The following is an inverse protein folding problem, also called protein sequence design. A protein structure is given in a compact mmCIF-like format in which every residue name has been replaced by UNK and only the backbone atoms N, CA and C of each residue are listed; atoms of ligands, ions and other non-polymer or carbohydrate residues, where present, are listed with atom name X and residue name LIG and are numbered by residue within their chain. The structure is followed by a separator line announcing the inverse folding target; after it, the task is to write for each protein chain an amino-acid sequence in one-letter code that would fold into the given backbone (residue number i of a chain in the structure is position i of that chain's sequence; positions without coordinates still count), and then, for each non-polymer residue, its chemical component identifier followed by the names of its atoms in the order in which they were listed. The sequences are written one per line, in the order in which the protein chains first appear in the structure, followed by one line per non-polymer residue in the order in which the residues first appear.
data_IF_765747599333
#
_entry.id   IF_765747599333
#
_cell.length_a   1.000
_cell.length_b   1.000
_cell.length_c   1.000
_cell.angle_alpha   90.00
_cell.angle_beta   90.00
_cell.angle_gamma   90.00
#
_symmetry.space_group_name_H-M   'P 1'
#
loop_
_entity.id
_entity.type
_entity.pdbx_description
1 polymer ?
#
# COMPACT_ATOMS: atom_id res chain seq x y z
N UNK A 1 -57.97 30.24 30.42
CA UNK A 1 -56.56 30.39 29.98
C UNK A 1 -55.84 29.02 30.85
N UNK A 2 -55.62 27.89 29.88
CA UNK A 2 -55.05 26.89 30.57
C UNK A 2 -53.84 26.46 29.29
N UNK A 3 -52.46 26.53 30.19
CA UNK A 3 -51.37 26.29 29.30
C UNK A 3 -50.96 24.76 29.79
N UNK A 4 -50.56 24.49 28.72
CA UNK A 4 -50.00 23.21 28.62
C UNK A 4 -48.23 23.23 28.75
N UNK A 5 -47.81 22.47 29.76
CA UNK A 5 -46.69 22.13 29.83
C UNK A 5 -46.07 20.98 29.12
N UNK A 6 -45.17 20.69 28.51
CA UNK A 6 -44.43 20.05 27.73
C UNK A 6 -43.41 19.36 28.38
N UNK A 7 -43.00 18.84 29.27
CA UNK A 7 -41.62 18.17 29.83
C UNK A 7 -41.00 17.22 29.12
N UNK A 8 -39.43 18.04 28.80
CA UNK A 8 -38.54 17.06 27.83
C UNK A 8 -37.97 16.39 28.74
N UNK A 9 -38.47 15.06 28.86
CA UNK A 9 -37.90 13.88 29.86
C UNK A 9 -36.00 13.71 28.87
N UNK A 10 -34.97 14.31 29.48
CA UNK A 10 -33.41 14.15 28.94
C UNK A 10 -33.33 12.60 29.89
N UNK A 11 -33.01 11.81 29.02
CA UNK A 11 -32.61 10.23 29.45
C UNK A 11 -30.73 10.31 29.56
N UNK A 12 -30.20 9.87 30.11
CA UNK A 12 -29.16 9.80 30.20
C UNK A 12 -28.44 9.09 29.09
N UNK A 13 -27.73 9.71 28.71
CA UNK A 13 -26.85 8.83 27.89
C UNK A 13 -25.51 8.08 27.95
N UNK A 14 -25.53 6.57 28.19
CA UNK A 14 -24.47 5.91 28.81
C UNK A 14 -23.76 5.44 28.09
N UNK A 15 -22.55 6.39 27.22
CA UNK A 15 -21.53 5.83 26.93
C UNK A 15 -20.41 5.02 27.44
N UNK A 16 -20.53 3.85 26.87
CA UNK A 16 -19.79 2.56 27.37
C UNK A 16 -18.80 2.74 27.51
N UNK A 17 -18.19 2.59 28.93
CA UNK A 17 -16.67 2.54 28.63
C UNK A 17 -15.83 2.35 27.38
N UNK A 18 -14.76 2.66 26.96
CA UNK A 18 -13.74 2.16 26.26
C UNK A 18 -13.26 0.56 26.95
N UNK A 19 -13.08 -0.31 26.25
CA UNK A 19 -12.78 -1.42 26.46
C UNK A 19 -11.46 -1.75 27.23
N UNK A 20 -11.68 -2.51 28.24
CA UNK A 20 -10.36 -2.43 28.95
C UNK A 20 -9.46 -2.93 28.01
N UNK A 21 -7.64 -2.47 28.03
CA UNK A 21 -6.57 -2.69 27.13
C UNK A 21 -6.44 -4.18 27.35
N UNK A 22 -5.87 -4.65 26.44
CA UNK A 22 -5.95 -6.36 25.80
C UNK A 22 -4.45 -6.42 26.97
N UNK A 23 -4.12 -6.02 27.89
CA UNK A 23 -2.98 -6.72 28.58
C UNK A 23 -2.95 -8.29 29.22
N UNK A 24 -1.79 -8.72 28.53
CA UNK A 24 -1.20 -10.33 28.60
C UNK A 24 -0.08 -10.65 29.45
N UNK A 25 -0.01 -11.71 30.12
CA UNK A 25 0.72 -12.11 31.09
C UNK A 25 2.40 -11.56 30.29
N UNK A 26 3.35 -11.10 31.17
CA UNK A 26 4.51 -11.11 30.44
C UNK A 26 5.43 -12.13 30.01
N UNK A 27 5.48 -13.50 30.46
CA UNK A 27 6.18 -14.54 30.08
C UNK A 27 5.63 -15.53 28.58
N UNK A 28 3.83 -14.63 28.22
CA UNK A 28 3.60 -15.44 26.87
C UNK A 28 4.34 -14.53 25.86
N UNK A 29 4.20 -13.45 26.02
CA UNK A 29 5.40 -12.46 25.31
C UNK A 29 6.61 -12.62 24.61
N UNK A 30 7.41 -13.53 25.26
CA UNK A 30 8.56 -14.01 25.15
C UNK A 30 8.25 -15.33 24.02
N UNK A 31 7.43 -15.80 23.34
CA UNK A 31 7.42 -16.82 22.34
C UNK A 31 8.16 -16.28 21.11
N UNK A 32 9.36 -16.51 20.64
CA UNK A 32 9.85 -16.51 19.34
C UNK A 32 9.06 -17.08 18.01
N UNK A 33 8.97 -16.32 17.05
CA UNK A 33 8.25 -16.60 15.96
C UNK A 33 9.41 -17.64 15.31
N UNK A 34 9.05 -19.26 15.26
CA UNK A 34 10.18 -20.27 14.57
C UNK A 34 10.17 -20.61 13.06
N UNK A 35 8.95 -19.68 12.49
CA UNK A 35 8.77 -19.61 11.46
C UNK A 35 9.39 -18.39 10.59
N UNK A 36 10.38 -18.48 9.53
CA UNK A 36 11.28 -17.39 8.64
C UNK A 36 9.73 -16.42 8.22
N UNK A 37 10.41 -15.04 8.25
CA UNK A 37 8.95 -14.46 7.34
C UNK A 37 9.76 -14.42 6.02
N UNK A 38 9.52 -15.37 5.15
CA UNK A 38 9.69 -15.21 3.69
C UNK A 38 8.64 -15.24 3.19
N UNK A 39 8.67 -15.44 1.33
CA UNK A 39 7.90 -15.13 0.66
C UNK A 39 6.28 -16.26 0.65
N UNK A 40 6.65 -17.23 0.79
CA UNK A 40 6.22 -18.39 1.25
C UNK A 40 5.26 -18.54 2.37
N UNK A 41 6.19 -18.49 3.55
CA UNK A 41 5.18 -18.12 4.39
C UNK A 41 4.41 -16.74 4.67
N UNK A 42 4.66 -15.67 4.04
CA UNK A 42 4.04 -14.36 3.40
C UNK A 42 2.69 -14.77 3.08
N UNK A 43 2.47 -15.66 1.43
CA UNK A 43 1.59 -16.06 0.77
C UNK A 43 0.43 -16.81 1.61
N UNK A 44 1.06 -18.11 2.64
CA UNK A 44 0.13 -18.72 2.93
C UNK A 44 -0.75 -17.74 4.16
N UNK A 45 0.19 -17.04 4.58
CA UNK A 45 -0.61 -15.75 5.88
C UNK A 45 -1.60 -15.03 5.36
N UNK A 46 -1.52 -14.34 4.17
CA UNK A 46 -2.47 -13.90 3.35
C UNK A 46 -3.69 -14.64 3.20
N UNK A 47 -3.47 -15.52 2.40
CA UNK A 47 -4.60 -16.64 2.40
C UNK A 47 -5.37 -16.85 3.68
N UNK A 48 -4.73 -17.60 4.64
CA UNK A 48 -5.36 -17.37 6.55
C UNK A 48 -6.33 -16.38 6.30
N UNK A 49 -5.57 -14.64 6.21
CA UNK A 49 -5.90 -13.82 6.41
C UNK A 49 -7.25 -13.29 5.74
N UNK A 50 -7.44 -13.36 4.53
CA UNK A 50 -8.35 -13.43 3.66
C UNK A 50 -9.91 -14.49 4.02
N UNK A 51 -9.67 -15.54 4.53
CA UNK A 51 -10.55 -16.68 4.92
C UNK A 51 -10.78 -16.31 5.66
N UNK A 52 -10.44 -15.89 6.86
CA UNK A 52 -10.74 -16.04 8.02
C UNK A 52 -10.79 -14.64 9.10
N UNK A 53 -9.55 -13.69 8.65
CA UNK A 53 -9.80 -12.09 9.39
C UNK A 53 -10.51 -10.81 8.61
N UNK A 54 -9.98 -10.99 7.29
CA UNK A 54 -10.43 -9.60 6.32
C UNK A 54 -12.19 -9.58 6.64
N UNK A 55 -12.96 -10.10 6.55
CA UNK A 55 -14.00 -9.78 7.08
C UNK A 55 -14.49 -8.14 8.52
N UNK A 56 -13.75 -9.01 9.26
CA UNK A 56 -13.93 -8.11 10.34
C UNK A 56 -12.49 -6.94 10.29
N UNK A 57 -11.29 -7.43 9.80
CA UNK A 57 -10.18 -6.34 9.96
C UNK A 57 -9.73 -5.74 8.85
N UNK A 58 -10.84 -6.06 7.61
CA UNK A 58 -10.63 -5.65 5.97
C UNK A 58 -9.45 -6.27 5.34
N UNK A 59 -9.36 -6.43 4.42
CA UNK A 59 -8.25 -6.41 3.52
C UNK A 59 -7.34 -6.16 3.62
N UNK A 60 -7.09 -4.43 3.73
CA UNK A 60 -5.96 -3.77 4.29
C UNK A 60 -5.71 -3.90 5.61
N UNK A 61 -6.43 -4.24 6.73
CA UNK A 61 -6.37 -4.18 7.84
C UNK A 61 -6.41 -3.33 8.82
N UNK A 62 -7.42 -2.58 8.36
CA UNK A 62 -7.78 -0.99 8.84
C UNK A 62 -8.76 -1.26 9.44
N UNK A 63 -9.38 -2.23 10.06
CA UNK A 63 -10.37 -2.72 11.10
C UNK A 63 -11.59 -2.42 10.59
N UNK A 64 -12.14 -2.05 8.91
CA UNK A 64 -13.20 -1.71 8.75
C UNK A 64 -14.07 -2.50 7.29
N UNK A 65 -13.66 -4.16 8.07
CA UNK A 65 -14.17 -4.95 6.98
C UNK A 65 -15.78 -5.12 7.68
N UNK A 66 -16.49 -5.99 6.57
CA UNK A 66 -17.95 -5.63 6.31
C UNK A 66 -18.43 -5.74 7.31
N UNK A 67 -17.92 -6.59 8.49
CA UNK A 67 -18.39 -7.12 9.71
C UNK A 67 -18.56 -6.38 10.62
N UNK A 68 -17.08 -6.06 10.89
CA UNK A 68 -15.53 -5.01 11.63
C UNK A 68 -16.93 -3.64 12.18
N UNK A 69 -17.56 -3.14 11.08
CA UNK A 69 -18.00 -1.73 11.52
C UNK A 69 -19.24 -2.12 12.33
N UNK A 70 -19.42 -2.99 12.52
CA UNK A 70 -20.83 -3.16 12.95
C UNK A 70 -20.24 -3.95 14.41
N UNK A 71 -19.20 -3.99 15.19
CA UNK A 71 -18.66 -4.62 16.03
C UNK A 71 -18.60 -3.73 17.10
N UNK A 72 -18.77 -4.21 18.84
CA UNK A 72 -18.21 -3.16 19.57
C UNK A 72 -17.62 -4.20 20.88
N UNK A 73 -16.12 -3.66 20.91
CA UNK A 73 -15.34 -3.04 20.20
C UNK A 73 -15.20 -3.04 18.87
N UNK A 74 -15.07 -1.75 17.69
CA UNK A 74 -14.50 -2.36 16.55
C UNK A 74 -12.90 -2.63 16.68
N UNK A 75 -12.91 -3.99 15.64
CA UNK A 75 -11.30 -4.38 15.59
C UNK A 75 -10.16 -3.28 15.40
N UNK A 76 -9.76 -3.28 15.31
CA UNK A 76 -7.98 -2.34 15.55
C UNK A 76 -7.48 -2.13 14.19
N UNK A 77 -7.25 -0.90 13.86
CA UNK A 77 -6.67 -1.09 12.84
C UNK A 77 -5.01 -2.02 13.09
N UNK A 78 -4.19 -2.58 12.08
CA UNK A 78 -3.27 -3.42 12.28
C UNK A 78 -2.23 -3.00 11.58
N UNK A 79 -2.49 -1.73 11.44
CA UNK A 79 -1.19 -0.58 10.80
C UNK A 79 -0.37 0.15 11.63
N UNK A 80 -1.13 0.45 12.95
CA UNK A 80 -1.04 1.45 13.47
C UNK A 80 -0.02 1.13 14.23
N UNK A 81 0.78 2.63 15.42
CA UNK A 81 2.25 2.17 15.89
C UNK A 81 1.65 1.68 17.30
N UNK A 82 0.57 0.66 17.59
CA UNK A 82 0.64 0.31 18.87
C UNK A 82 0.30 -1.57 18.70
N UNK A 83 0.28 -1.56 17.11
CA UNK A 83 0.19 -2.84 16.71
C UNK A 83 1.65 -3.27 16.86
N UNK A 84 2.94 -2.05 15.86
CA UNK A 84 3.85 -2.70 16.18
C UNK A 84 4.70 -2.86 17.35
N UNK A 85 4.06 -2.29 18.24
CA UNK A 85 5.18 -2.27 19.56
C UNK A 85 4.88 -3.52 20.39
N UNK A 86 3.46 -4.51 19.75
CA UNK A 86 3.46 -5.55 20.62
C UNK A 86 4.50 -6.61 19.80
N UNK A 87 5.09 -7.74 20.39
CA UNK A 87 5.85 -8.64 19.75
C UNK A 87 5.06 -10.13 19.59
N UNK A 88 5.85 -10.57 18.12
CA UNK A 88 5.45 -11.85 17.80
C UNK A 88 4.40 -13.17 18.61
N UNK A 89 5.22 -12.81 19.54
CA UNK A 89 4.89 -13.91 21.15
C UNK A 89 3.06 -12.94 21.65
N UNK A 90 3.17 -11.75 21.51
CA UNK A 90 1.78 -11.30 21.80
C UNK A 90 1.01 -11.92 20.82
N UNK A 91 0.96 -11.68 19.56
CA UNK A 91 0.03 -11.72 18.11
C UNK A 91 0.00 -12.68 18.53
N UNK A 92 0.98 -13.97 18.89
CA UNK A 92 0.03 -15.33 18.94
C UNK A 92 -0.30 -15.73 19.64
N UNK A 93 -0.51 -15.45 20.75
CA UNK A 93 -1.29 -15.40 21.72
C UNK A 93 -2.81 -14.83 21.74
N UNK A 94 -2.54 -13.88 21.25
CA UNK A 94 -4.26 -12.87 21.11
C UNK A 94 -4.97 -13.71 19.69
N UNK A 95 -4.13 -14.44 18.86
CA UNK A 95 -4.87 -14.80 17.67
C UNK A 95 -5.11 -16.56 18.52
N UNK A 96 -4.63 -17.03 19.38
CA UNK A 96 -4.72 -18.28 19.94
C UNK A 96 -5.81 -17.95 20.69
N UNK A 97 -6.00 -17.42 21.79
CA UNK A 97 -7.50 -17.20 23.16
C UNK A 97 -8.31 -16.51 21.99
N UNK A 98 -8.06 -15.86 21.52
CA UNK A 98 -9.11 -14.48 20.65
C UNK A 98 -9.69 -13.63 22.37
N UNK A 99 -10.49 -12.61 22.33
CA UNK A 99 -10.94 -11.91 23.13
C UNK A 99 -12.26 -10.96 22.27
N UNK A 100 -13.58 -11.39 22.75
CA UNK A 100 -14.51 -11.03 22.25
C UNK A 100 -14.32 -9.66 21.95
N UNK A 101 -14.96 -8.94 20.61
CA UNK A 101 -15.41 -9.76 19.69
C UNK A 101 -14.62 -10.90 18.57
N UNK A 102 -13.61 -10.91 19.03
CA UNK A 102 -12.60 -11.56 18.24
C UNK A 102 -12.82 -12.96 19.06
N UNK A 103 -13.09 -14.22 18.17
CA UNK A 103 -12.76 -15.54 18.54
C UNK A 103 -11.67 -16.33 18.83
N UNK A 104 -11.62 -17.28 19.39
CA UNK A 104 -10.43 -17.89 19.25
C UNK A 104 -10.17 -18.78 18.19
N UNK A 105 -8.98 -18.86 17.88
CA UNK A 105 -8.74 -19.66 16.26
C UNK A 105 -7.63 -20.54 17.02
N UNK A 106 -7.24 -20.78 18.27
CA UNK A 106 -6.29 -21.90 18.48
C UNK A 106 -6.58 -23.42 18.07
N UNK A 107 -7.79 -24.08 18.15
CA UNK A 107 -8.57 -24.97 17.56
C UNK A 107 -8.23 -25.01 16.20
N UNK A 108 -8.98 -23.99 15.33
CA UNK A 108 -8.93 -24.00 14.17
C UNK A 108 -7.44 -23.99 13.22
N UNK A 109 -6.24 -23.48 13.79
CA UNK A 109 -5.15 -23.19 13.14
C UNK A 109 -3.79 -24.11 13.86
N UNK A 110 -3.28 -24.87 13.26
CA UNK A 110 -1.99 -25.46 13.92
C UNK A 110 -1.18 -24.25 14.66
N UNK A 111 -0.24 -24.35 14.96
CA UNK A 111 0.99 -23.54 15.31
C UNK A 111 1.46 -22.55 14.00
N UNK A 112 2.23 -23.31 13.24
CA UNK A 112 2.62 -23.17 12.15
C UNK A 112 1.71 -21.86 11.14
N UNK A 113 0.32 -22.51 11.31
CA UNK A 113 -0.34 -21.35 10.13
C UNK A 113 -0.43 -19.90 11.41
N UNK A 114 -0.75 -20.08 12.38
CA UNK A 114 -0.69 -18.53 13.29
C UNK A 114 0.52 -18.14 13.10
N UNK A 115 1.80 -18.79 12.89
CA UNK A 115 2.65 -18.05 12.59
C UNK A 115 2.92 -17.48 11.25
N UNK A 116 2.29 -17.88 10.13
CA UNK A 116 2.28 -17.86 8.83
C UNK A 116 1.50 -16.02 8.74
N UNK A 117 0.09 -16.61 9.69
CA UNK A 117 -0.69 -14.89 9.81
C UNK A 117 -0.04 -13.82 10.28
N UNK A 118 0.91 -14.32 11.55
CA UNK A 118 1.62 -13.45 11.99
C UNK A 118 2.20 -12.61 11.14
N UNK A 119 3.28 -13.39 10.08
CA UNK A 119 4.25 -12.46 9.43
C UNK A 119 3.47 -12.28 7.98
N UNK A 120 2.64 -12.62 7.98
CA UNK A 120 1.26 -11.47 6.77
C UNK A 120 0.87 -10.10 7.67
N UNK A 121 0.39 -10.47 9.06
CA UNK A 121 0.01 -9.07 9.74
C UNK A 121 1.15 -8.25 10.00
N UNK A 122 2.05 -8.52 10.20
CA UNK A 122 3.63 -8.06 9.89
C UNK A 122 4.17 -6.90 8.85
N UNK A 123 3.29 -7.13 7.51
CA UNK A 123 3.67 -6.44 6.70
C UNK A 123 2.41 -5.27 6.49
N UNK A 124 1.56 -4.80 7.06
CA UNK A 124 0.46 -4.41 7.44
C UNK A 124 1.08 -2.62 8.28
N UNK A 125 2.41 -3.39 8.89
CA UNK A 125 2.97 -2.90 9.61
C UNK A 125 4.94 -2.63 9.46
N UNK A 126 4.85 -3.23 7.94
CA UNK A 126 6.48 -3.28 7.75
C UNK A 126 6.76 -1.84 7.65
N UNK A 127 7.90 -0.89 7.79
CA UNK A 127 8.07 0.07 7.22
C UNK A 127 8.51 -0.53 5.36
N UNK A 128 7.74 0.23 4.64
CA UNK A 128 7.65 0.29 3.47
C UNK A 128 9.08 -0.33 2.93
N UNK A 129 9.08 -1.65 2.03
CA UNK A 129 10.20 -2.28 1.52
C UNK A 129 11.42 -1.18 1.86
N UNK A 130 12.55 -1.54 2.38
CA UNK A 130 13.48 -0.31 2.54
C UNK A 130 14.02 -1.03 1.24
N UNK A 131 13.70 -0.22 0.19
CA UNK A 131 14.71 -0.44 -1.27
C UNK A 131 16.23 -0.31 -1.33
N UNK A 132 16.44 -0.45 -1.03
CA UNK A 132 18.55 -0.77 -1.08
C UNK A 132 19.16 -0.05 -2.33
N UNK A 133 19.43 1.44 -1.23
CA UNK A 133 20.05 2.78 -2.70
C UNK A 133 21.03 1.93 -3.62
N UNK A 134 21.72 1.92 -4.56
CA UNK A 134 22.60 1.53 -5.35
C UNK A 134 23.42 3.07 -5.93
N UNK A 135 24.50 2.53 -6.17
CA UNK A 135 25.67 3.45 -6.87
C UNK A 135 25.38 3.03 -8.14
N UNK A 136 25.16 3.57 -9.20
CA UNK A 136 24.77 3.23 -10.71
C UNK A 136 25.88 4.52 -11.49
N UNK A 137 26.33 4.29 -12.87
CA UNK A 137 26.42 5.11 -13.72
C UNK A 137 25.27 6.20 -13.98
N UNK A 138 25.59 6.90 -14.84
CA UNK A 138 24.58 8.30 -14.70
C UNK A 138 23.41 8.12 -16.05
N UNK A 139 24.26 6.98 -17.09
CA UNK A 139 23.37 6.43 -17.70
C UNK A 139 21.90 5.65 -17.57
N UNK A 140 22.24 4.91 -16.28
CA UNK A 140 21.10 4.25 -15.47
C UNK A 140 20.24 5.47 -14.97
N UNK A 141 20.88 6.28 -14.36
CA UNK A 141 19.10 7.24 -14.03
C UNK A 141 18.96 8.25 -15.27
N UNK A 142 19.77 8.34 -15.96
CA UNK A 142 19.43 9.40 -17.19
C UNK A 142 18.23 8.27 -18.59
N UNK A 143 18.38 6.94 -18.62
CA UNK A 143 17.18 6.54 -19.13
C UNK A 143 15.97 6.08 -18.12
N UNK A 144 16.05 5.94 -16.84
CA UNK A 144 14.86 6.34 -16.06
C UNK A 144 14.21 8.12 -16.25
N UNK A 145 15.29 9.33 -16.03
CA UNK A 145 14.82 10.07 -16.47
C UNK A 145 13.77 10.01 -17.86
N UNK A 146 13.99 9.41 -18.80
CA UNK A 146 13.60 9.46 -19.78
C UNK A 146 12.62 8.61 -20.12
N UNK A 147 11.96 7.38 -19.01
CA UNK A 147 10.87 7.11 -18.81
C UNK A 147 10.03 7.78 -18.03
N UNK A 148 10.45 8.86 -17.32
CA UNK A 148 9.63 9.40 -15.81
C UNK A 148 8.58 10.54 -16.86
N UNK A 149 9.60 11.34 -17.95
CA UNK A 149 9.31 12.34 -18.66
C UNK A 149 7.59 12.00 -19.30
N UNK A 150 7.34 11.06 -20.06
CA UNK A 150 6.03 10.39 -20.84
C UNK A 150 5.49 9.63 -19.39
N UNK A 151 5.58 9.64 -18.45
CA UNK A 151 5.29 8.69 -17.90
C UNK A 151 4.36 10.05 -17.07
N UNK A 152 4.82 11.05 -16.10
CA UNK A 152 3.79 12.57 -15.78
C UNK A 152 3.26 12.94 -17.10
N UNK A 153 3.60 13.31 -18.29
CA UNK A 153 2.83 13.61 -19.15
C UNK A 153 1.55 12.85 -19.35
N UNK A 154 1.20 11.32 -19.42
CA UNK A 154 0.50 10.50 -18.84
C UNK A 154 -0.19 10.86 -17.96
N UNK A 155 0.25 10.78 -16.39
CA UNK A 155 -0.47 11.51 -15.59
C UNK A 155 -1.60 12.66 -15.37
N UNK A 156 -0.65 13.81 -16.39
CA UNK A 156 -1.17 14.83 -16.62
C UNK A 156 -2.41 15.00 -17.57
N UNK A 157 -2.54 13.50 -18.24
CA UNK A 157 -3.27 13.41 -18.95
C UNK A 157 -4.76 12.62 -18.49
N UNK A 158 -4.07 11.51 -17.33
CA UNK A 158 -5.48 10.95 -16.49
C UNK A 158 -5.91 12.27 -15.80
N UNK A 159 -5.75 12.74 -14.66
CA UNK A 159 -5.97 13.77 -13.95
C UNK A 159 -6.85 15.09 -14.72
N UNK A 160 -7.11 15.11 -15.53
CA UNK A 160 -7.54 16.23 -16.42
C UNK A 160 -9.43 15.35 -16.74
N UNK A 161 -10.06 16.01 -15.86
CA UNK A 161 -11.45 15.25 -15.86
C UNK A 161 -12.22 14.89 -17.54
N UNK A 162 -12.01 16.14 -18.58
CA UNK A 162 -12.20 15.71 -20.10
C UNK A 162 -10.86 15.01 -20.89
N UNK A 163 -9.60 15.11 -20.16
CA UNK A 163 -8.57 14.54 -20.76
C UNK A 163 -8.67 13.20 -21.07
N UNK A 164 -7.73 12.37 -21.91
CA UNK A 164 -7.22 10.98 -21.43
C UNK A 164 -5.92 11.22 -22.38
N UNK A 165 -5.12 10.47 -22.04
CA UNK A 165 -3.70 9.98 -22.33
C UNK A 165 -3.54 9.47 -24.27
N UNK A 166 -2.58 10.54 -25.02
CA UNK A 166 -2.64 9.90 -26.45
C UNK A 166 -2.07 8.56 -26.80
N UNK A 167 -2.34 7.95 -27.69
CA UNK A 167 -1.32 6.63 -28.15
C UNK A 167 -0.09 7.08 -28.20
N UNK A 168 0.65 8.45 -28.96
CA UNK A 168 1.52 9.09 -28.64
C UNK A 168 2.15 9.15 -27.35
N UNK A 169 1.40 9.27 -26.36
CA UNK A 169 2.19 9.19 -24.88
C UNK A 169 2.44 8.00 -24.73
N UNK A 170 1.70 7.18 -24.58
CA UNK A 170 1.78 5.92 -24.66
C UNK A 170 3.10 5.16 -25.39
N UNK A 171 3.11 5.43 -26.42
CA UNK A 171 3.72 4.95 -27.42
C UNK A 171 5.67 5.52 -26.76
N UNK A 172 5.89 6.80 -26.21
CA UNK A 172 7.06 7.63 -26.06
C UNK A 172 7.20 7.00 -24.83
N UNK A 173 6.96 6.72 -24.02
CA UNK A 173 6.71 5.74 -22.62
C UNK A 173 7.63 4.15 -23.02
N UNK A 174 6.55 3.35 -23.96
CA UNK A 174 7.27 1.98 -24.47
C UNK A 174 8.47 2.31 -25.17
N UNK A 175 8.67 3.29 -25.88
CA UNK A 175 10.01 3.72 -26.44
C UNK A 175 10.89 4.31 -25.32
N UNK A 176 11.10 4.36 -24.63
CA UNK A 176 11.65 5.32 -23.75
C UNK A 176 11.96 3.88 -22.47
N UNK A 177 11.40 2.91 -22.40
CA UNK A 177 11.28 1.81 -21.76
C UNK A 177 12.45 0.53 -22.39
N UNK A 178 12.21 0.55 -24.13
CA UNK A 178 12.87 -0.14 -24.66
C UNK A 178 14.78 0.06 -24.47
N UNK A 179 14.53 1.47 -24.13
CA UNK A 179 16.09 1.99 -23.72
C UNK A 179 16.68 1.86 -22.80
N UNK A 180 15.80 1.41 -21.74
CA UNK A 180 16.04 0.70 -20.75
C UNK A 180 16.63 -0.43 -20.85
N UNK A 181 15.65 -1.54 -21.13
CA UNK A 181 16.69 -2.69 -21.77
C UNK A 181 17.67 -2.63 -22.50
N UNK A 182 18.28 -1.96 -22.69
CA UNK A 182 19.53 -2.16 -23.59
C UNK A 182 20.66 -1.97 -22.62
N UNK A 183 20.38 -1.43 -21.48
CA UNK A 183 21.92 -1.32 -20.07
C UNK A 183 21.06 -2.31 -19.63
N UNK A 184 21.81 -3.59 -20.12
CA UNK A 184 21.85 -4.87 -19.41
C UNK A 184 22.52 -4.87 -17.82
N UNK A 185 22.97 -4.46 -17.42
CA UNK A 185 23.52 -4.72 -15.95
C UNK A 185 24.87 -4.70 -15.75
N UNK A 186 25.37 -4.83 -17.23
CA UNK A 186 26.89 -6.12 -17.46
C UNK A 186 28.33 -5.32 -16.54
N UNK A 187 28.20 -3.76 -16.91
CA UNK A 187 28.96 -2.71 -15.64
C UNK A 187 28.43 -2.86 -14.41
N UNK A 188 27.74 -3.27 -14.11
CA UNK A 188 27.11 -3.58 -12.14
C UNK A 188 27.44 -4.91 -11.70
N UNK A 189 27.49 -4.27 -10.43
CA UNK A 189 27.94 -5.38 -9.22
C UNK A 189 26.88 -6.58 -9.69
N UNK A 190 26.60 -7.57 -8.69
CA UNK A 190 25.88 -8.70 -9.25
C UNK A 190 24.47 -7.83 -8.58
N UNK A 191 24.89 -7.60 -7.47
CA UNK A 191 22.94 -6.89 -6.52
C UNK A 191 22.41 -6.05 -7.54
N UNK A 192 22.80 -4.64 -7.82
CA UNK A 192 22.08 -3.78 -8.32
C UNK A 192 22.03 -4.10 -10.08
N UNK A 193 23.09 -4.82 -10.89
CA UNK A 193 22.71 -5.38 -11.82
C UNK A 193 21.23 -6.59 -12.17
N UNK A 194 21.49 -7.33 -11.11
CA UNK A 194 20.10 -7.97 -10.73
C UNK A 194 18.73 -6.95 -10.16
N UNK A 195 18.76 -6.29 -9.69
CA UNK A 195 17.63 -5.39 -9.53
C UNK A 195 17.23 -4.77 -10.33
N UNK A 196 18.20 -4.11 -11.25
CA UNK A 196 18.17 -3.91 -12.67
C UNK A 196 17.47 -4.20 -13.84
N UNK A 197 18.09 -5.51 -13.64
CA UNK A 197 16.99 -6.37 -14.93
C UNK A 197 15.32 -6.78 -14.43
N UNK A 198 15.69 -6.85 -13.20
CA UNK A 198 13.82 -7.25 -12.99
C UNK A 198 13.50 -6.31 -12.64
N UNK A 199 13.70 -4.58 -12.77
CA UNK A 199 12.77 -3.36 -12.92
C UNK A 199 12.93 -3.19 -14.15
N UNK A 200 13.64 -3.64 -15.38
CA UNK A 200 13.13 -3.71 -16.49
C UNK A 200 12.37 -3.89 -16.83
N UNK A 201 12.25 -5.94 -16.34
CA UNK A 201 10.74 -6.69 -16.75
C UNK A 201 9.89 -6.22 -16.12
N UNK A 202 9.98 -6.10 -14.93
CA UNK A 202 8.49 -5.20 -14.58
C UNK A 202 8.28 -4.25 -14.85
N UNK A 203 8.61 -3.59 -15.64
CA UNK A 203 8.60 -1.96 -16.58
C UNK A 203 7.84 -2.36 -17.64
N UNK A 204 8.15 -3.38 -17.38
CA UNK A 204 8.06 -3.76 -19.27
C UNK A 204 6.47 -4.59 -19.20
N UNK A 205 6.44 -5.48 -18.22
CA UNK A 205 5.31 -5.89 -18.44
C UNK A 205 4.17 -5.47 -18.09
N UNK A 206 4.18 -4.15 -17.02
CA UNK A 206 2.96 -3.01 -16.96
C UNK A 206 2.51 -2.54 -17.78
N UNK A 207 3.74 -2.06 -19.30
CA UNK A 207 3.56 -1.15 -19.79
C UNK A 207 2.95 -2.33 -21.26
N UNK A 208 3.33 -3.68 -21.74
CA UNK A 208 2.47 -3.71 -22.42
C UNK A 208 0.98 -4.55 -21.74
N UNK A 209 0.54 -4.64 -20.26
CA UNK A 209 -0.43 -4.54 -19.57
C UNK A 209 -1.55 -3.03 -19.59
N UNK A 210 -0.76 -2.00 -20.06
CA UNK A 210 -1.32 -1.01 -20.42
C UNK A 210 -1.75 -0.65 -21.58
N UNK A 211 -1.62 -1.25 -22.64
CA UNK A 211 -2.32 -1.16 -24.03
C UNK A 211 -3.15 -1.97 -24.24
N UNK A 212 -3.74 -2.96 -23.27
CA UNK A 212 -5.00 -3.74 -23.16
C UNK A 212 -6.09 -2.85 -22.77
N UNK A 213 -5.70 -1.37 -22.40
CA UNK A 213 -6.40 -0.57 -21.62
C UNK A 213 -7.64 -0.17 -22.70
N UNK A 214 -8.94 0.24 -22.21
CA UNK A 214 -9.79 0.50 -23.78
C UNK A 214 -10.62 1.54 -22.69
N UNK A 215 -10.48 1.73 -21.18
CA UNK A 215 -10.96 3.11 -20.73
C UNK A 215 -10.44 3.73 -20.20
N UNK A 216 -10.79 4.88 -19.07
CA UNK A 216 -9.84 6.01 -18.77
C UNK A 216 -9.80 4.82 -17.44
N UNK A 217 -10.30 4.34 -16.55
CA UNK A 217 -10.34 3.70 -15.56
C UNK A 217 -9.45 2.58 -15.90
N UNK A 218 -9.45 1.93 -16.51
CA UNK A 218 -8.32 0.87 -16.86
C UNK A 218 -6.98 1.37 -17.28
N UNK A 219 -7.17 2.53 -17.72
CA UNK A 219 -5.62 3.55 -17.80
C UNK A 219 -5.28 3.96 -16.27
N UNK A 220 -6.54 4.34 -15.57
CA UNK A 220 -5.83 4.58 -14.41
C UNK A 220 -5.10 3.48 -13.50
N UNK A 221 -5.72 2.40 -13.71
CA UNK A 221 -5.02 1.01 -13.01
C UNK A 221 -4.26 0.56 -13.65
N UNK A 222 -4.01 0.78 -14.78
CA UNK A 222 -2.27 0.83 -15.70
C UNK A 222 -1.31 1.38 -14.95
N UNK A 223 -1.97 3.07 -14.97
CA UNK A 223 -1.28 3.88 -13.88
C UNK A 223 -0.37 3.62 -12.93
N UNK A 224 -1.20 3.27 -12.29
CA UNK A 224 -1.10 2.38 -10.60
C UNK A 224 -0.05 1.36 -10.78
N UNK A 225 -0.04 0.68 -11.73
CA UNK A 225 0.85 -0.61 -11.69
C UNK A 225 2.25 0.00 -12.41
N UNK A 226 2.59 0.55 -13.10
CA UNK A 226 3.73 1.03 -13.74
C UNK A 226 4.49 1.94 -12.35
N UNK A 227 3.35 3.27 -11.97
CA UNK A 227 3.69 4.26 -10.90
C UNK A 227 4.46 3.19 -9.57
N UNK A 228 4.19 1.94 -9.55
CA UNK A 228 4.99 1.35 -8.23
C UNK A 228 6.27 0.97 -8.85
N UNK A 229 6.49 0.03 -9.66
CA UNK A 229 7.43 0.18 -10.48
C UNK A 229 8.48 1.46 -10.87
N UNK A 230 8.28 2.34 -10.93
CA UNK A 230 9.17 3.48 -11.27
C UNK A 230 9.33 4.04 -9.95
N UNK A 231 8.39 4.19 -8.77
CA UNK A 231 8.83 4.55 -7.63
C UNK A 231 9.67 4.09 -6.78
N UNK A 232 9.77 2.38 -7.24
CA UNK A 232 10.53 1.70 -6.47
C UNK A 232 12.07 1.59 -7.26
N UNK A 233 12.09 1.69 -8.71
CA UNK A 233 13.12 1.95 -9.54
C UNK A 233 14.21 3.41 -9.10
N UNK A 234 13.15 4.47 -8.67
CA UNK A 234 13.55 5.36 -8.61
C UNK A 234 14.60 5.69 -6.73
N UNK A 235 14.17 5.13 -5.97
CA UNK A 235 14.57 4.94 -4.91
C UNK A 235 15.55 3.49 -4.88
N UNK A 236 15.32 3.05 -5.77
CA UNK A 236 16.98 1.94 -6.07
C UNK A 236 17.93 3.00 -6.36
N UNK A 237 17.91 3.63 -7.77
CA UNK A 237 18.79 3.77 -8.30
C UNK A 237 18.84 5.66 -8.62
N UNK A 238 17.87 6.14 -8.41
CA UNK A 238 17.94 7.53 -8.53
C UNK A 238 17.35 8.01 -10.24
N UNK A 239 17.40 9.42 -10.02
CA UNK A 239 17.11 9.77 -11.35
C UNK A 239 17.88 10.86 -11.14
N UNK A 240 18.05 11.73 -12.66
CA UNK A 240 18.35 13.05 -13.31
C UNK A 240 17.43 13.97 -13.49
N UNK A 241 16.25 13.53 -13.60
CA UNK A 241 15.26 15.25 -13.34
C UNK A 241 15.32 16.28 -12.72
N UNK A 242 15.24 17.15 -13.00
CA UNK A 242 15.10 18.65 -12.13
C UNK A 242 14.21 18.66 -11.48
N UNK A 243 14.59 18.62 -10.02
CA UNK A 243 13.83 18.91 -9.01
C UNK A 243 13.20 17.62 -7.98
N UNK A 244 12.00 17.81 -7.36
CA UNK A 244 11.84 16.05 -6.59
C UNK A 244 10.65 15.59 -7.50
N UNK A 245 10.40 14.36 -7.09
CA UNK A 245 9.49 13.87 -7.43
C UNK A 245 8.92 13.11 -6.46
N UNK A 246 7.67 13.58 -5.95
CA UNK A 246 6.35 13.09 -4.89
C UNK A 246 5.70 11.71 -5.41
N UNK A 247 5.85 11.06 -4.44
CA UNK A 247 4.91 9.79 -4.50
C UNK A 247 3.93 10.45 -3.23
N UNK A 248 2.70 10.11 -4.01
CA UNK A 248 1.44 10.93 -3.48
C UNK A 248 0.54 9.12 -3.34
N UNK A 249 -0.09 9.50 -2.78
CA UNK A 249 -0.98 8.06 -2.63
C UNK A 249 -2.68 8.34 -1.89
N UNK A 250 -3.25 7.35 -3.13
CA UNK A 250 -4.73 8.04 -2.46
C UNK A 250 -5.56 6.32 -2.09
N UNK A 251 -5.97 6.25 -0.81
CA UNK A 251 -6.34 5.25 0.07
C UNK A 251 -7.41 4.29 -0.48
N UNK A 252 -8.41 5.50 -1.03
CA UNK A 252 -9.81 5.57 -1.57
C UNK A 252 -9.68 4.93 -3.08
N UNK A 253 -8.94 4.77 -3.67
CA UNK A 253 -9.24 4.60 -4.98
C UNK A 253 -9.41 2.88 -5.36
N UNK A 254 -9.99 3.20 -6.24
CA UNK A 254 -10.53 1.68 -6.99
C UNK A 254 -11.54 0.97 -5.87
N UNK A 255 -12.36 1.53 -5.65
CA UNK A 255 -13.14 0.68 -4.22
C UNK A 255 -12.06 0.18 -3.00
N UNK A 256 -11.55 1.36 -2.31
CA UNK A 256 -10.84 1.12 -1.49
C UNK A 256 -9.91 0.22 -1.63
N UNK A 257 -9.20 -0.30 -3.29
CA UNK A 257 -7.95 -0.58 -2.95
C UNK A 257 -6.83 -0.14 -3.38
N UNK A 258 -6.63 1.72 -3.25
CA UNK A 258 -6.22 2.25 -3.17
C UNK A 258 -4.97 2.05 -3.97
N UNK A 259 -4.25 3.85 -4.42
CA UNK A 259 -3.69 3.70 -5.55
C UNK A 259 -2.60 4.76 -5.31
N UNK A 260 -1.86 4.49 -5.92
CA UNK A 260 -0.12 5.64 -5.91
C UNK A 260 0.41 6.44 -7.12
N UNK A 261 0.67 7.85 -7.44
CA UNK A 261 1.17 8.35 -8.30
C UNK A 261 2.61 9.09 -7.48
N UNK A 262 2.61 9.39 -8.65
CA UNK A 262 4.74 10.26 -8.70
C UNK A 262 3.79 11.60 -9.03
N UNK A 263 4.44 12.75 -9.10
CA UNK A 263 4.25 14.36 -9.10
C UNK A 263 5.86 14.76 -9.20
N UNK A 264 5.55 15.86 -9.93
CA UNK A 264 7.65 16.75 -9.60
C UNK A 264 6.33 17.75 -8.48
N UNK A 265 7.55 17.85 -7.42
CA UNK A 265 7.06 19.04 -6.57
C UNK A 265 7.17 20.84 -7.21
N UNK A 266 7.67 20.95 -8.23
CA UNK A 266 7.22 22.50 -9.01
C UNK A 266 6.31 22.22 -9.29
N UNK A 267 5.28 21.20 -9.42
CA UNK A 267 3.50 21.38 -9.93
C UNK A 267 2.70 21.76 -9.05
N UNK A 268 1.91 22.28 -9.34
CA UNK A 268 0.89 21.89 -8.43
C UNK A 268 -0.11 20.65 -8.67
N UNK A 269 -0.49 20.11 -7.33
CA UNK A 269 -0.66 18.93 -6.93
C UNK A 269 -2.09 18.39 -7.93
N UNK A 270 -2.00 17.53 -8.72
CA UNK A 270 -3.52 16.75 -9.31
C UNK A 270 -3.45 15.62 -8.71
N UNK A 271 -4.82 15.08 -8.28
CA UNK A 271 -4.89 13.77 -8.08
C UNK A 271 -5.24 12.95 -9.30
N UNK A 272 -4.48 12.18 -9.61
CA UNK A 272 -4.90 11.36 -10.46
C UNK A 272 -6.52 9.90 -10.65
N UNK A 273 -6.60 9.84 -9.59
CA UNK A 273 -7.62 8.89 -8.77
C UNK A 273 -9.04 9.54 -8.14
N UNK A 274 -8.83 10.86 -8.31
CA UNK A 274 -10.03 11.98 -8.30
C UNK A 274 -11.30 11.27 -8.98
N UNK A 275 -12.46 10.79 -8.37
CA UNK A 275 -13.81 10.09 -9.06
C UNK A 275 -14.93 11.41 -8.30
N UNK A 276 -14.59 12.12 -7.03
CA UNK A 276 -16.03 13.09 -6.98
C UNK A 276 -14.64 13.97 -5.90
N UNK A 277 -15.45 15.28 -5.85
CA UNK A 277 -14.52 16.31 -5.62
C UNK A 277 -14.08 16.21 -4.03
N UNK A 278 -14.43 15.52 -3.32
CA UNK A 278 -14.34 15.35 -1.86
C UNK A 278 -13.48 14.19 -1.21
N UNK A 279 -13.49 13.10 -2.39
CA UNK A 279 -13.12 11.25 -1.69
C UNK A 279 -11.90 11.27 -2.10
N UNK A 280 -10.71 12.22 -1.91
CA UNK A 280 -9.40 11.64 -1.57
C UNK A 280 -7.97 12.68 -2.15
N UNK A 281 -7.57 13.60 -0.85
CA UNK A 281 -6.81 14.71 -0.95
C UNK A 281 -5.42 13.69 -1.31
N UNK A 282 -4.73 14.79 -2.02
CA UNK A 282 -3.35 13.79 -1.88
C UNK A 282 -2.34 13.78 -1.28
N UNK A 283 -2.16 12.14 -0.67
CA UNK A 283 -0.94 12.50 0.65
C UNK A 283 0.09 11.88 0.25
N UNK A 284 0.92 13.35 0.64
CA UNK A 284 2.40 12.86 -0.14
C UNK A 284 2.96 12.00 1.12
N UNK A 285 3.52 10.99 0.42
CA UNK A 285 4.31 9.58 0.79
C UNK A 285 5.52 9.76 1.30
N UNK A 286 6.65 10.34 0.00
CA UNK A 286 7.32 10.12 0.26
C UNK A 286 8.41 11.19 -0.81
N UNK A 287 9.16 12.20 -0.48
CA UNK A 287 9.87 12.79 -2.04
C UNK A 287 11.27 11.67 -2.02
N UNK A 288 11.26 11.70 -3.06
CA UNK A 288 12.36 11.34 -4.33
C UNK A 288 13.28 12.74 -5.04
N UNK A 289 14.46 12.64 -3.94
CA UNK A 289 15.10 14.07 -4.75
C UNK A 289 15.81 13.23 -6.15
N UNK A 290 16.29 14.00 -6.95
CA UNK A 290 16.90 14.16 -7.72
C UNK A 290 18.50 14.26 -7.09
N UNK A 291 19.35 13.67 -7.99
CA UNK A 291 20.88 13.55 -8.04
C UNK A 291 21.78 13.98 -8.89
#
# INVERSE_FOLDING_TARGET
MAGLMVGVLLAPSFAADPPAPWKIPGFKARKANPVAADDASITQGKTLFTQLCAMCHGEKGHGDGPVGLTLTPHPADLGRAEMREQSDGELFWKITEGRAPMPTFGPALSEEQRWHLINYVRTFNAPAPSHPKYTVPTAYRDTLTDVIKPYLAIGAALADAAGQPTSDQWAMLAKAETHLQTLDGADLDEAPAKAWRQTAAQLHEAIQQSKQAKDKDAMKHAYDSITKVIAEAVQRFGHTLNGTLVLYSCPDAFDGHGAVWLQSDNSQTQNIYHQHDDDCPPTPMRYLAGI
#
